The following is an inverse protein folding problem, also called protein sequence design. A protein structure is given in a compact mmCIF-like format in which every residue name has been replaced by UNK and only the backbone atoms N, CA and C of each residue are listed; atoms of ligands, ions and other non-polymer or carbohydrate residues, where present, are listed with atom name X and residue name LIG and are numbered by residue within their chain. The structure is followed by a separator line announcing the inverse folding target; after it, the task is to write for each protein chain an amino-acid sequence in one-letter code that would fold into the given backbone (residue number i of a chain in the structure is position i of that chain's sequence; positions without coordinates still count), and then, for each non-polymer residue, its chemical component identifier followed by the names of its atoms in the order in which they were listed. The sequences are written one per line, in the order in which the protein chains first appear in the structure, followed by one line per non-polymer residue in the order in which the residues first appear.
data_IF_059195658685
#
_entry.id   IF_059195658685
#
_cell.length_a   1.000
_cell.length_b   1.000
_cell.length_c   1.000
_cell.angle_alpha   90.00
_cell.angle_beta   90.00
_cell.angle_gamma   90.00
#
_symmetry.space_group_name_H-M   'P 1'
#
loop_
_entity.id
_entity.type
_entity.pdbx_description
1 polymer ?
#
# COMPACT_ATOMS: atom_id res chain seq x y z
N UNK A 1 -25.92 -16.62 19.52
CA UNK A 1 -25.71 -16.34 18.14
C UNK A 1 -25.27 -17.29 17.66
N UNK A 2 -24.74 -17.99 16.37
CA UNK A 2 -23.71 -18.59 15.36
C UNK A 2 -23.01 -17.54 14.81
N UNK A 3 -21.55 -17.56 15.37
CA UNK A 3 -20.94 -16.79 14.47
C UNK A 3 -21.38 -16.79 12.81
N UNK A 4 -21.74 -15.41 12.11
CA UNK A 4 -21.68 -15.48 10.86
C UNK A 4 -20.65 -15.73 9.77
N UNK A 5 -19.94 -17.01 9.45
CA UNK A 5 -19.22 -17.29 8.67
C UNK A 5 -18.79 -16.41 7.30
N UNK A 6 -17.97 -15.75 7.22
CA UNK A 6 -17.71 -14.83 6.10
C UNK A 6 -18.25 -15.32 5.10
N UNK A 7 -18.97 -14.43 3.99
CA UNK A 7 -19.43 -14.92 2.78
C UNK A 7 -18.30 -15.25 1.78
N UNK A 8 -19.12 -16.58 1.20
CA UNK A 8 -17.70 -17.35 0.14
C UNK A 8 -17.16 -16.40 -0.85
N UNK A 9 -18.22 -15.01 -1.28
CA UNK A 9 -17.41 -14.18 -2.08
C UNK A 9 -16.21 -13.00 -1.32
N UNK A 10 -16.40 -12.74 -0.08
CA UNK A 10 -15.46 -12.39 0.67
C UNK A 10 -14.26 -13.05 0.83
N UNK A 11 -14.15 -14.59 1.44
CA UNK A 11 -13.21 -15.61 1.08
C UNK A 11 -12.50 -15.74 0.01
N UNK A 12 -13.03 -15.69 -1.23
CA UNK A 12 -12.36 -15.36 -2.17
C UNK A 12 -11.11 -13.95 -2.67
N UNK A 13 -12.17 -13.23 -2.29
CA UNK A 13 -11.23 -12.12 -2.08
C UNK A 13 -10.11 -11.76 -1.42
N UNK A 14 -10.28 -12.08 -0.10
CA UNK A 14 -9.49 -12.18 0.84
C UNK A 14 -8.08 -13.18 0.46
N UNK A 15 -8.51 -14.31 -0.25
CA UNK A 15 -7.34 -15.15 -0.76
C UNK A 15 -6.29 -14.65 -2.13
N UNK A 16 -7.23 -13.77 -2.94
CA UNK A 16 -6.76 -12.98 -3.52
C UNK A 16 -5.84 -12.42 -3.71
N UNK A 17 -6.77 -11.38 -2.27
CA UNK A 17 -5.60 -9.89 -1.60
C UNK A 17 -4.27 -10.66 -1.04
N UNK A 18 -3.86 -11.84 -0.11
CA UNK A 18 -3.26 -12.32 0.62
C UNK A 18 -2.51 -13.26 -0.45
N UNK A 19 -2.85 -13.86 -1.51
CA UNK A 19 -1.88 -14.11 -2.77
C UNK A 19 -0.92 -13.37 -3.21
N UNK A 20 -1.54 -11.69 -3.97
CA UNK A 20 -1.05 -11.20 -4.45
C UNK A 20 -0.01 -9.66 -4.09
N UNK A 21 -0.75 -9.72 -2.55
CA UNK A 21 0.21 -8.54 -1.09
C UNK A 21 1.48 -8.88 -1.71
N UNK A 22 2.32 -9.91 -1.59
CA UNK A 22 3.43 -9.88 -1.26
C UNK A 22 4.08 -9.18 -2.73
N UNK A 23 3.89 -9.45 -4.03
CA UNK A 23 3.82 -8.71 -5.13
C UNK A 23 3.94 -7.58 -5.34
N UNK A 24 2.81 -7.11 -4.64
CA UNK A 24 2.74 -5.81 -4.44
C UNK A 24 3.44 -4.76 -3.47
N UNK A 25 4.03 -5.55 -2.28
CA UNK A 25 4.57 -4.58 -1.43
C UNK A 25 5.95 -4.61 -2.37
N UNK A 26 6.63 -5.65 -3.34
CA UNK A 26 7.65 -6.02 -3.80
C UNK A 26 7.92 -4.79 -4.87
N UNK A 27 6.75 -4.51 -5.96
CA UNK A 27 6.29 -3.37 -6.92
C UNK A 27 6.55 -2.15 -6.17
N UNK A 28 5.71 -1.68 -5.10
CA UNK A 28 5.74 -0.84 -4.35
C UNK A 28 7.63 -0.38 -4.05
N UNK A 29 8.18 -1.54 -3.79
CA UNK A 29 9.84 -0.85 -2.91
C UNK A 29 10.27 -0.84 -3.84
N UNK A 30 10.15 -1.45 -5.24
CA UNK A 30 10.79 -1.00 -7.08
C UNK A 30 10.82 0.24 -7.28
N UNK A 31 9.48 0.48 -7.11
CA UNK A 31 8.98 2.13 -7.48
C UNK A 31 9.13 3.27 -6.71
N UNK A 32 9.63 3.00 -5.63
CA UNK A 32 9.76 3.87 -4.48
C UNK A 32 11.65 4.01 -4.69
N UNK A 33 12.36 3.12 -5.20
CA UNK A 33 13.75 3.02 -4.99
C UNK A 33 13.75 3.98 -6.68
N UNK A 34 12.72 3.96 -7.74
CA UNK A 34 13.01 4.48 -9.02
C UNK A 34 12.55 6.17 -8.50
N UNK A 35 11.64 6.70 -7.72
CA UNK A 35 11.48 7.52 -6.89
C UNK A 35 12.98 7.98 -6.59
N UNK A 36 13.62 7.37 -5.63
CA UNK A 36 14.98 8.45 -5.04
C UNK A 36 15.88 8.54 -6.20
N UNK A 37 16.32 7.26 -6.84
CA UNK A 37 16.79 7.35 -8.16
C UNK A 37 16.71 8.93 -8.89
N UNK A 38 15.52 9.54 -9.22
CA UNK A 38 15.34 10.39 -10.21
C UNK A 38 14.50 9.87 -11.17
N UNK A 39 13.82 8.81 -11.02
CA UNK A 39 13.08 8.61 -12.17
C UNK A 39 11.94 8.48 -11.19
N UNK A 40 11.05 9.56 -11.18
CA UNK A 40 9.80 9.78 -10.53
C UNK A 40 8.68 9.05 -11.70
N UNK A 41 8.79 9.92 -12.93
CA UNK A 41 7.66 10.04 -14.11
C UNK A 41 7.21 8.01 -14.28
N UNK A 42 6.35 7.96 -14.21
CA UNK A 42 5.88 6.74 -13.82
C UNK A 42 5.70 5.52 -13.12
N UNK A 43 7.21 5.85 -12.05
CA UNK A 43 7.27 5.44 -10.72
C UNK A 43 5.68 6.10 -9.72
N UNK A 44 5.78 7.26 -9.62
CA UNK A 44 4.54 7.88 -8.34
C UNK A 44 3.38 7.10 -9.09
N UNK A 45 2.62 6.57 -10.28
CA UNK A 45 1.97 6.32 -10.58
C UNK A 45 1.13 5.28 -9.91
N UNK A 46 2.43 4.26 -10.40
CA UNK A 46 2.23 3.27 -9.98
C UNK A 46 1.90 3.01 -8.17
N UNK A 47 2.91 4.04 -7.47
CA UNK A 47 2.98 3.50 -6.51
C UNK A 47 1.03 4.16 -6.01
N UNK A 48 0.70 5.60 -6.63
CA UNK A 48 -0.61 5.64 -6.18
C UNK A 48 -1.32 4.49 -6.34
N UNK A 49 -1.53 4.14 -7.61
CA UNK A 49 -2.30 2.70 -8.16
C UNK A 49 -2.19 1.35 -7.15
N UNK A 50 -0.99 0.89 -6.67
CA UNK A 50 -0.61 -0.09 -5.69
C UNK A 50 -1.08 0.56 -4.67
N UNK A 51 -1.32 2.13 -3.31
CA UNK A 51 -2.03 2.24 -2.33
C UNK A 51 -2.93 2.41 -2.36
N UNK A 52 -3.41 2.69 -3.71
CA UNK A 52 -5.35 2.99 -3.88
C UNK A 52 -5.99 1.83 -3.53
N UNK A 53 -5.22 0.47 -4.13
CA UNK A 53 -5.97 -0.70 -4.12
C UNK A 53 -5.67 -1.27 -3.21
N UNK A 54 -4.60 -0.97 -2.35
CA UNK A 54 -4.88 -1.38 -0.39
C UNK A 54 -5.23 -0.77 0.38
N UNK A 55 -5.66 0.63 0.04
CA UNK A 55 -6.83 1.47 0.79
C UNK A 55 -8.08 1.13 0.67
N UNK A 56 -8.18 0.52 -0.24
CA UNK A 56 -9.70 0.21 -0.89
C UNK A 56 -10.27 -0.91 -0.55
N UNK A 57 -9.27 -1.90 -0.13
CA UNK A 57 -9.49 -3.65 -0.05
C UNK A 57 -8.78 -4.11 0.97
N UNK A 58 -7.87 -3.49 1.76
CA UNK A 58 -7.16 -3.64 3.08
C UNK A 58 -8.44 -3.83 4.44
N UNK A 59 -9.14 -2.81 4.53
CA UNK A 59 -10.31 -2.27 5.80
C UNK A 59 -11.55 -3.50 5.22
N UNK A 60 -11.79 -3.71 4.02
CA UNK A 60 -12.67 -4.67 3.81
C UNK A 60 -12.63 -6.24 4.37
N UNK A 61 -11.55 -6.06 4.32
CA UNK A 61 -10.84 -8.03 4.90
C UNK A 61 -10.58 -7.79 6.52
N UNK A 62 -10.99 -6.96 6.93
CA UNK A 62 -10.17 -6.49 8.56
C UNK A 62 -8.92 -6.11 8.56
N UNK A 63 -8.11 -5.53 7.99
CA UNK A 63 -6.75 -4.98 8.16
C UNK A 63 -7.34 -3.17 8.03
N UNK A 64 -7.88 -3.11 9.10
CA UNK A 64 -7.63 -1.45 9.09
C UNK A 64 -6.52 -0.70 9.35
N UNK A 65 -5.57 -1.17 10.13
CA UNK A 65 -4.34 -0.36 9.80
C UNK A 65 -3.67 -0.13 8.62
N UNK A 66 -3.79 -1.37 7.71
CA UNK A 66 -2.71 -1.59 7.04
C UNK A 66 -3.46 -0.96 5.63
N UNK A 67 -5.42 -0.50 6.23
CA UNK A 67 -5.63 0.25 4.84
C UNK A 67 -5.49 1.65 5.34
N UNK A 68 -5.59 2.34 6.36
CA UNK A 68 -5.51 3.95 6.71
C UNK A 68 -3.66 4.01 6.18
N UNK A 69 -3.30 2.64 6.44
CA UNK A 69 -1.60 3.19 5.87
C UNK A 69 -1.40 3.93 4.68
N UNK A 70 -2.27 2.75 3.77
CA UNK A 70 -1.81 2.29 2.38
C UNK A 70 -2.64 3.71 2.03
N UNK A 71 -3.42 4.87 2.65
CA UNK A 71 -4.43 6.06 2.30
C UNK A 71 -3.34 7.06 2.80
N UNK A 72 -2.33 7.02 3.60
CA UNK A 72 -2.12 8.08 3.72
C UNK A 72 -0.72 8.33 3.11
N UNK A 73 -0.18 6.87 2.31
CA UNK A 73 0.67 7.12 1.36
C UNK A 73 0.58 7.36 0.19
N UNK A 74 -0.79 6.85 -0.26
CA UNK A 74 -1.55 7.67 -1.12
C UNK A 74 -2.10 9.15 -1.36
N UNK A 75 -2.23 9.73 -0.05
CA UNK A 75 -2.00 11.42 -0.45
C UNK A 75 -0.58 12.08 -0.51
N UNK A 76 0.42 11.22 0.40
CA UNK A 76 1.40 11.95 0.24
C UNK A 76 2.01 11.15 -1.42
N UNK A 77 1.67 10.79 -2.10
CA UNK A 77 2.09 10.22 -3.69
C UNK A 77 1.49 11.25 -4.12
N UNK A 78 -0.29 11.76 -4.11
CA UNK A 78 -0.87 12.44 -4.47
C UNK A 78 -0.09 13.89 -4.67
N UNK A 79 0.46 14.65 -3.40
CA UNK A 79 0.62 15.68 -2.64
C UNK A 79 1.51 15.69 -4.10
N UNK A 80 3.02 15.34 -4.39
CA UNK A 80 4.19 14.74 -4.68
C UNK A 80 4.24 15.03 -6.35
N UNK A 81 2.81 14.62 -6.63
CA UNK A 81 2.77 14.47 -8.35
C UNK A 81 2.26 15.78 -8.73
N UNK A 82 1.22 16.11 -7.95
CA UNK A 82 0.44 17.51 -8.03
C UNK A 82 1.59 18.34 -7.82
N UNK A 83 2.31 18.38 -7.32
CA UNK A 83 3.63 19.41 -6.88
C UNK A 83 3.95 19.92 -8.58
N UNK A 84 4.31 20.85 -9.03
CA UNK A 84 4.53 21.23 -10.33
C UNK A 84 6.33 21.22 -10.25
N UNK A 85 6.86 21.10 -9.36
CA UNK A 85 8.10 20.93 -8.52
C UNK A 85 8.80 19.87 -8.42
N UNK A 86 10.02 19.37 -8.79
CA UNK A 86 10.60 18.20 -8.76
C UNK A 86 10.31 18.14 -6.75
N UNK A 87 10.18 16.59 -6.56
CA UNK A 87 10.08 16.71 -5.25
C UNK A 87 11.45 16.74 -4.41
N UNK A 88 11.25 17.80 -3.45
CA UNK A 88 12.32 17.38 -2.51
C UNK A 88 12.63 16.01 -1.81
N UNK A 89 14.19 16.16 -1.05
CA UNK A 89 14.68 14.64 -0.69
C UNK A 89 14.27 14.20 0.11
N UNK A 90 13.63 15.08 1.27
CA UNK A 90 12.96 15.38 2.55
C UNK A 90 11.78 14.37 2.16
N UNK A 91 10.64 14.92 1.09
CA UNK A 91 9.38 14.37 0.83
C UNK A 91 9.57 12.47 0.25
N UNK A 92 10.53 12.75 -0.44
CA UNK A 92 11.22 11.19 -0.92
C UNK A 92 11.71 10.39 0.35
N UNK A 93 11.89 10.58 1.48
CA UNK A 93 12.30 9.93 2.30
C UNK A 93 11.20 9.62 3.23
N UNK A 94 10.52 10.93 3.83
CA UNK A 94 9.29 10.68 4.17
C UNK A 94 8.49 9.33 3.73
N UNK A 95 8.45 9.66 1.94
CA UNK A 95 7.47 8.78 1.28
C UNK A 95 8.00 7.38 1.90
N UNK A 96 9.11 7.18 1.60
CA UNK A 96 9.87 5.49 1.93
C UNK A 96 9.91 5.42 3.12
N UNK A 97 9.89 5.91 4.06
CA UNK A 97 9.55 6.09 5.77
C UNK A 97 8.14 4.75 6.09
N UNK A 98 7.51 5.92 5.10
CA UNK A 98 6.09 5.64 5.48
C UNK A 98 5.95 3.97 4.64
N UNK A 99 6.34 3.75 3.66
CA UNK A 99 6.10 2.60 2.90
C UNK A 99 6.73 1.54 3.29
N UNK A 100 8.15 2.05 4.17
CA UNK A 100 8.57 0.75 5.36
C UNK A 100 8.11 0.45 6.02
N UNK A 101 7.04 1.44 6.79
CA UNK A 101 6.17 1.27 8.19
C UNK A 101 5.03 0.34 7.39
N UNK A 102 4.05 0.50 5.92
CA UNK A 102 3.23 -0.35 5.51
C UNK A 102 3.67 -1.74 5.28
N UNK A 103 4.91 -1.94 4.83
CA UNK A 103 5.21 -3.44 4.59
C UNK A 103 5.62 -4.08 5.90
N UNK A 104 5.60 -3.47 6.96
CA UNK A 104 6.06 -3.68 8.15
C UNK A 104 4.97 -4.71 8.68
N UNK A 105 3.73 -3.89 9.01
CA UNK A 105 2.54 -3.64 9.30
C UNK A 105 1.86 -5.24 8.53
N UNK A 106 1.73 -4.85 7.27
CA UNK A 106 1.38 -5.91 6.18
C UNK A 106 1.81 -7.40 6.47
N UNK A 107 3.00 -7.18 7.15
CA UNK A 107 4.05 -8.37 7.59
C UNK A 107 3.09 -8.82 8.91
N UNK A 108 2.74 -8.26 9.82
CA UNK A 108 2.46 -8.46 11.00
C UNK A 108 0.96 -9.11 11.15
N UNK A 109 0.30 -8.04 9.96
CA UNK A 109 -1.26 -8.54 9.75
C UNK A 109 -1.49 -9.75 9.37
N UNK A 110 -0.40 -10.37 8.68
CA UNK A 110 -0.27 -11.65 7.74
C UNK A 110 0.22 -12.46 8.97
N UNK A 111 1.20 -12.77 10.03
CA UNK A 111 1.39 -13.55 10.78
C UNK A 111 0.59 -13.72 11.84
N UNK A 112 -0.33 -12.84 12.33
CA UNK A 112 -1.63 -12.61 13.19
C UNK A 112 -3.11 -13.38 12.61
N UNK A 113 -3.00 -13.59 11.32
CA UNK A 113 -4.38 -13.85 10.63
C UNK A 113 -4.25 -15.16 9.96
N UNK A 114 -2.85 -16.39 10.26
CA UNK A 114 -3.26 -17.50 10.10
C UNK A 114 -3.25 -18.51 11.12
#
# INVERSE_FOLDING_TARGET
MPPTSPSPALARIAERFSARLPARLDEMDTAAAAVAAGNETGALAELERILHDLAGTAPVLGYDELGALARSGEDMVVCIRVSATRPADESIEKLRAHLRRLRHVAKQERAEGQ
#
